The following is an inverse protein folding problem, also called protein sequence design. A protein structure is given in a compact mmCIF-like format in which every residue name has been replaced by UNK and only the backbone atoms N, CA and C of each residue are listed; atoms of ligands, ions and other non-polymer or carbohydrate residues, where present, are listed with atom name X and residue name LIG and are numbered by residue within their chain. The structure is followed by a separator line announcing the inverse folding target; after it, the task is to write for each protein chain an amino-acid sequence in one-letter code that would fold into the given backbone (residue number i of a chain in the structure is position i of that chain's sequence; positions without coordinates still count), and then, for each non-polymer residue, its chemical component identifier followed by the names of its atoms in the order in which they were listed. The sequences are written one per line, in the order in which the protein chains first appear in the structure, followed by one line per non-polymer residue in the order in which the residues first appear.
data_IF_847913732295
#
_entry.id   IF_847913732295
#
_cell.length_a   1.000
_cell.length_b   1.000
_cell.length_c   1.000
_cell.angle_alpha   90.00
_cell.angle_beta   90.00
_cell.angle_gamma   90.00
#
_symmetry.space_group_name_H-M   'P 1'
#
loop_
_entity.id
_entity.type
_entity.pdbx_description
1 polymer ?
#
# COMPACT_ATOMS: atom_id res chain seq x y z
N UNK A 1 20.38 -7.79 -15.19
CA UNK A 1 19.34 -7.46 -15.64
C UNK A 1 18.18 -7.61 -15.16
N UNK A 2 16.82 -6.84 -14.76
CA UNK A 2 15.97 -6.68 -13.70
C UNK A 2 16.46 -5.70 -13.25
N UNK A 3 16.70 -4.21 -13.28
CA UNK A 3 16.72 -3.20 -12.35
C UNK A 3 15.69 -2.27 -12.85
N UNK A 4 15.13 -2.77 -13.83
CA UNK A 4 13.86 -1.61 -14.88
C UNK A 4 12.65 -1.68 -14.44
N UNK A 5 12.27 -2.17 -13.21
CA UNK A 5 11.07 -2.01 -12.99
C UNK A 5 10.80 -1.65 -11.10
N UNK A 6 11.72 -1.15 -11.11
CA UNK A 6 11.81 -0.23 -9.68
C UNK A 6 11.40 1.23 -10.05
N UNK A 7 11.81 1.46 -11.94
CA UNK A 7 11.35 2.60 -12.09
C UNK A 7 10.15 3.55 -12.26
N UNK A 8 8.89 2.35 -12.90
CA UNK A 8 7.50 2.65 -12.86
C UNK A 8 6.67 3.31 -11.28
N UNK A 9 8.19 2.60 -10.61
CA UNK A 9 7.44 3.90 -8.76
C UNK A 9 7.97 5.19 -8.74
N UNK A 10 6.87 6.07 -9.88
CA UNK A 10 6.36 7.39 -9.73
C UNK A 10 6.80 8.04 -8.50
N UNK A 11 7.81 7.73 -7.54
CA UNK A 11 7.93 8.74 -6.60
C UNK A 11 7.91 10.34 -6.80
N UNK A 12 7.53 10.99 -7.58
CA UNK A 12 7.77 11.94 -8.16
C UNK A 12 5.91 12.46 -8.46
N UNK A 13 5.90 13.60 -7.75
CA UNK A 13 4.81 14.02 -7.93
C UNK A 13 3.34 14.13 -6.97
N UNK A 14 4.15 13.73 -5.57
CA UNK A 14 2.87 14.03 -4.61
C UNK A 14 2.83 13.96 -3.35
N UNK A 15 2.99 15.73 -3.18
CA UNK A 15 2.99 16.25 -1.43
C UNK A 15 2.58 15.70 -0.55
N UNK A 16 1.90 14.40 -1.15
CA UNK A 16 0.81 13.93 0.01
C UNK A 16 1.63 12.52 0.96
N UNK A 17 1.20 12.29 2.02
CA UNK A 17 2.30 11.20 2.80
C UNK A 17 1.26 10.18 2.01
N UNK A 18 2.02 8.95 1.91
CA UNK A 18 1.81 7.19 1.76
C UNK A 18 1.92 6.65 2.64
N UNK A 19 1.60 5.89 3.05
CA UNK A 19 1.50 4.28 3.98
C UNK A 19 1.27 3.23 3.20
N UNK A 20 2.35 2.62 3.35
CA UNK A 20 2.51 1.33 2.78
C UNK A 20 2.39 0.03 3.65
N UNK A 21 1.54 -1.17 2.96
CA UNK A 21 1.32 -1.74 4.06
C UNK A 21 1.64 -3.29 3.23
N UNK A 22 2.66 -3.97 3.37
CA UNK A 22 2.90 -5.11 2.83
C UNK A 22 3.47 -6.71 3.77
N UNK A 23 2.18 -7.69 3.40
CA UNK A 23 2.51 -9.00 4.51
C UNK A 23 1.52 -9.65 3.47
N UNK A 24 0.74 -10.66 4.14
CA UNK A 24 -0.05 -11.95 3.70
C UNK A 24 -1.27 -11.21 3.42
N UNK A 25 -1.87 -11.85 2.51
CA UNK A 25 -3.27 -10.83 2.39
C UNK A 25 -4.51 -10.80 3.31
N UNK A 26 -4.21 -11.76 4.54
CA UNK A 26 -4.77 -11.69 5.46
C UNK A 26 -3.87 -10.88 6.58
N UNK A 27 -3.06 -10.72 6.69
CA UNK A 27 -2.43 -9.79 7.38
C UNK A 27 -2.36 -8.25 6.51
N UNK A 28 -2.36 -7.91 5.46
CA UNK A 28 -2.64 -6.48 4.79
C UNK A 28 -4.60 -6.09 5.37
N UNK A 29 -5.62 -6.88 4.63
CA UNK A 29 -6.65 -6.74 5.43
C UNK A 29 -6.80 -6.51 7.08
N UNK A 30 -5.86 -7.08 7.49
CA UNK A 30 -6.47 -6.38 9.07
C UNK A 30 -6.15 -5.40 9.68
N UNK A 31 -4.64 -4.88 8.81
CA UNK A 31 -3.89 -3.72 9.29
C UNK A 31 -4.70 -2.95 8.44
N UNK A 32 -5.44 -2.95 7.27
CA UNK A 32 -6.63 -2.17 6.89
C UNK A 32 -7.81 -1.72 7.72
N UNK A 33 -8.25 -2.68 8.53
CA UNK A 33 -9.40 -2.66 8.86
C UNK A 33 -9.01 -2.17 10.49
N UNK A 34 -8.00 -2.32 10.94
CA UNK A 34 -7.26 -1.83 12.36
C UNK A 34 -7.06 -0.20 11.58
N UNK A 35 -6.61 0.40 10.57
CA UNK A 35 -6.71 1.45 10.45
C UNK A 35 -7.88 2.51 10.13
N UNK A 36 -9.19 2.28 9.80
CA UNK A 36 -10.65 2.37 9.77
C UNK A 36 -10.60 2.58 11.26
N UNK A 37 -10.74 1.48 11.93
CA UNK A 37 -11.48 1.49 13.07
C UNK A 37 -10.98 2.54 14.02
N UNK A 38 -9.30 2.30 13.86
CA UNK A 38 -8.72 3.72 14.89
C UNK A 38 -8.89 4.57 14.04
N UNK A 39 -9.79 5.44 13.20
CA UNK A 39 -9.62 6.72 12.51
C UNK A 39 -7.90 7.10 12.15
N UNK A 40 -7.32 6.17 11.68
CA UNK A 40 -6.09 6.75 11.27
C UNK A 40 -6.52 6.48 9.46
N UNK A 41 -7.36 5.93 8.86
CA UNK A 41 -7.56 6.39 7.99
C UNK A 41 -9.01 7.12 8.04
N UNK A 42 -9.12 8.31 7.55
CA UNK A 42 -10.88 8.82 7.84
C UNK A 42 -11.47 8.35 6.08
N UNK A 43 -12.86 8.77 5.72
CA UNK A 43 -13.59 8.62 4.53
C UNK A 43 -12.89 9.25 3.08
N UNK A 44 -12.22 10.42 3.28
CA UNK A 44 -11.34 10.95 2.55
C UNK A 44 -9.88 10.66 2.05
N UNK A 45 -9.58 9.22 2.81
CA UNK A 45 -8.52 8.57 2.68
C UNK A 45 -8.41 7.36 2.07
N UNK A 46 -8.27 6.75 1.18
CA UNK A 46 -9.03 5.77 0.58
C UNK A 46 -7.71 4.37 0.35
N UNK A 47 -7.41 3.63 1.11
CA UNK A 47 -6.61 2.61 0.32
C UNK A 47 -6.61 1.91 -1.32
N UNK A 48 -5.70 1.80 -1.72
CA UNK A 48 -5.28 1.22 -2.76
C UNK A 48 -6.01 -0.52 -2.79
N UNK A 49 -6.53 -0.89 -3.63
CA UNK A 49 -6.81 -2.44 -3.79
C UNK A 49 -5.51 -2.96 -3.31
N UNK A 50 -6.02 -4.35 -2.86
CA UNK A 50 -4.61 -5.37 -2.60
C UNK A 50 -4.39 -5.91 -3.42
N UNK A 51 -2.78 -5.48 -4.10
CA UNK A 51 -2.28 -6.03 -5.38
C UNK A 51 -1.17 -6.77 -4.84
N UNK A 52 -0.60 -8.19 -5.35
CA UNK A 52 0.20 -8.57 -5.17
C UNK A 52 1.72 -7.78 -5.40
N UNK A 53 2.61 -8.19 -3.99
CA UNK A 53 3.83 -7.44 -4.03
C UNK A 53 4.98 -7.31 -5.09
N UNK A 54 5.27 -6.58 -5.60
CA UNK A 54 6.20 -6.94 -6.74
C UNK A 54 7.50 -7.44 -6.58
N UNK A 55 8.31 -7.14 -5.90
CA UNK A 55 9.36 -7.41 -4.80
C UNK A 55 9.59 -8.11 -4.11
N UNK A 56 8.26 -9.21 -3.98
CA UNK A 56 7.83 -10.31 -2.26
C UNK A 56 6.72 -11.14 -2.89
N UNK A 57 7.33 -12.35 -3.40
CA UNK A 57 6.61 -13.68 -3.78
C UNK A 57 5.88 -14.06 -2.57
N UNK A 58 4.56 -13.83 -3.29
CA UNK A 58 3.46 -14.93 -2.01
C UNK A 58 2.88 -13.32 -1.00
N UNK A 59 3.43 -12.18 -0.85
CA UNK A 59 3.24 -11.29 -0.17
C UNK A 59 2.33 -10.30 -1.24
N UNK A 60 1.25 -9.83 -0.35
CA UNK A 60 1.02 -8.83 -0.77
C UNK A 60 0.35 -7.27 -0.62
N UNK A 61 0.44 -5.81 -1.10
CA UNK A 61 0.67 -4.78 -0.96
C UNK A 61 -0.58 -4.30 -0.87
N UNK A 62 -1.22 -2.94 0.03
CA UNK A 62 -1.79 -1.72 -0.50
C UNK A 62 -1.31 -0.77 0.28
N UNK A 63 -1.47 0.85 -0.61
CA UNK A 63 -0.68 1.79 -0.45
C UNK A 63 -2.16 2.59 0.27
N UNK A 64 -1.99 3.54 1.59
CA UNK A 64 -2.82 4.37 2.14
C UNK A 64 -2.43 5.95 1.39
N UNK A 65 -3.55 6.54 0.58
CA UNK A 65 -2.77 7.65 -0.19
C UNK A 65 -3.52 9.13 0.88
N UNK A 66 -2.94 9.85 1.63
CA UNK A 66 -3.53 11.06 2.31
C UNK A 66 -3.29 12.23 1.64
#
# INVERSE_FOLDING_TARGET
MTTEFNEELNIFDDEKSQIWIIGTRDQVLHQINEFYVKRIATDRVRFTPIIPAPFAKGKFMAVLER
#
